data_IF_641003715758
#
_entry.id   IF_641003715758
#
_cell.length_a   1.000
_cell.length_b   1.000
_cell.length_c   1.000
_cell.angle_alpha   90.00
_cell.angle_beta   90.00
_cell.angle_gamma   90.00
#
_symmetry.space_group_name_H-M   'P 1'
#
loop_
_entity.id
_entity.type
_entity.pdbx_description
1 polymer ?
#
# COMPACT_ATOMS: atom_id res chain seq x y z
N UNK A 1 32.39 -16.83 -34.32
CA UNK A 1 31.71 -16.06 -33.46
C UNK A 1 30.46 -16.36 -32.69
N UNK A 2 30.19 -16.98 -31.52
CA UNK A 2 29.13 -17.86 -31.19
C UNK A 2 29.14 -16.83 -30.05
N UNK A 3 27.49 -15.84 -30.02
CA UNK A 3 27.30 -15.00 -28.64
C UNK A 3 26.67 -16.64 -27.74
N UNK A 4 28.06 -16.56 -26.89
CA UNK A 4 27.33 -17.31 -25.20
C UNK A 4 26.06 -16.80 -24.59
N UNK A 5 24.85 -17.35 -24.59
CA UNK A 5 23.64 -17.00 -24.09
C UNK A 5 24.22 -16.95 -22.70
N UNK A 6 24.01 -15.83 -22.36
CA UNK A 6 23.78 -15.00 -21.00
C UNK A 6 23.56 -16.00 -19.99
N UNK A 7 24.49 -16.78 -18.89
CA UNK A 7 24.28 -17.80 -18.15
C UNK A 7 23.85 -16.67 -17.41
N UNK A 8 22.18 -16.91 -16.69
CA UNK A 8 21.48 -16.82 -15.58
C UNK A 8 22.25 -16.76 -14.61
N UNK A 9 22.98 -17.03 -13.50
CA UNK A 9 23.15 -17.32 -11.92
C UNK A 9 21.85 -18.15 -11.58
N UNK A 10 21.61 -18.96 -12.09
CA UNK A 10 20.60 -19.98 -10.84
C UNK A 10 20.62 -20.77 -9.69
N UNK A 11 21.35 -19.83 -9.17
CA UNK A 11 21.76 -20.83 -8.22
C UNK A 11 22.48 -18.92 -6.26
N UNK A 12 21.64 -18.66 -6.74
CA UNK A 12 21.70 -17.02 -5.61
C UNK A 12 20.42 -16.71 -4.96
N UNK A 13 19.18 -17.36 -5.59
CA UNK A 13 17.77 -16.76 -5.33
C UNK A 13 17.15 -17.49 -3.92
N UNK A 14 17.56 -18.67 -3.09
CA UNK A 14 17.02 -19.67 -2.32
C UNK A 14 17.95 -18.74 -0.72
N UNK A 15 18.65 -18.31 -0.90
CA UNK A 15 19.45 -18.03 0.51
C UNK A 15 19.72 -16.84 0.98
N UNK A 16 18.72 -15.72 0.54
CA UNK A 16 18.90 -14.10 0.45
C UNK A 16 17.73 -14.08 0.46
N UNK A 17 16.76 -13.38 0.82
CA UNK A 17 16.59 -12.18 2.45
C UNK A 17 14.97 -12.84 3.33
N UNK A 18 15.28 -14.02 4.49
CA UNK A 18 13.99 -13.69 5.26
C UNK A 18 14.00 -12.24 5.82
N UNK A 19 14.68 -11.43 6.00
CA UNK A 19 14.62 -10.02 5.96
C UNK A 19 13.50 -8.68 5.16
N UNK A 20 13.96 -9.82 3.68
CA UNK A 20 12.80 -8.72 2.74
C UNK A 20 11.50 -9.46 2.81
N UNK A 21 11.31 -10.45 3.01
CA UNK A 21 9.88 -10.92 3.45
C UNK A 21 9.04 -10.56 4.48
N UNK A 22 10.27 -10.67 5.83
CA UNK A 22 9.86 -9.47 6.86
C UNK A 22 9.29 -8.23 7.21
N UNK A 23 10.46 -7.35 5.91
CA UNK A 23 9.90 -6.04 5.91
C UNK A 23 9.04 -5.69 4.93
N UNK A 24 8.44 -6.37 4.32
CA UNK A 24 7.17 -6.49 3.32
C UNK A 24 6.57 -6.69 4.32
N UNK A 25 6.10 -7.63 4.96
CA UNK A 25 4.83 -8.14 6.08
C UNK A 25 4.85 -6.58 7.18
N UNK A 26 5.52 -6.25 7.67
CA UNK A 26 5.86 -5.55 8.73
C UNK A 26 5.01 -3.67 7.53
N UNK A 27 5.66 -3.34 6.64
CA UNK A 27 5.09 -2.41 5.98
C UNK A 27 3.24 -2.53 5.39
N UNK A 28 3.08 -3.84 4.91
CA UNK A 28 1.69 -4.39 4.49
C UNK A 28 0.41 -4.04 5.95
N UNK A 29 1.36 -4.56 7.41
CA UNK A 29 0.66 -3.69 7.94
C UNK A 29 0.44 -2.95 8.27
N UNK A 30 1.27 -2.03 8.67
CA UNK A 30 1.31 -0.35 8.73
C UNK A 30 0.36 0.21 7.84
N UNK A 31 0.57 -0.25 6.31
CA UNK A 31 -0.34 0.84 5.16
C UNK A 31 -1.92 0.11 5.82
N UNK A 32 -2.33 -1.13 5.91
CA UNK A 32 -3.52 -1.81 6.47
C UNK A 32 -3.69 -0.53 7.67
N UNK A 33 -2.76 -0.19 8.76
CA UNK A 33 -3.28 0.46 9.93
C UNK A 33 -3.53 2.25 9.37
N UNK A 34 -2.97 2.47 8.45
CA UNK A 34 -3.08 3.71 8.10
C UNK A 34 -3.87 4.10 7.53
N UNK A 35 -4.33 3.21 6.63
CA UNK A 35 -5.63 3.31 5.73
C UNK A 35 -6.97 3.17 6.43
N UNK A 36 -7.74 2.25 7.57
CA UNK A 36 -7.86 2.82 8.39
C UNK A 36 -8.34 3.59 9.21
N UNK A 37 -6.97 4.44 9.46
CA UNK A 37 -7.23 5.57 10.39
C UNK A 37 -7.07 6.86 9.92
N UNK A 38 -6.71 6.96 8.42
CA UNK A 38 -6.87 7.85 7.44
C UNK A 38 -7.71 7.70 5.84
N UNK A 39 -8.55 9.00 5.99
CA UNK A 39 -9.34 8.69 5.20
C UNK A 39 -8.81 9.11 3.82
N UNK A 40 -7.91 10.00 3.75
CA UNK A 40 -7.52 10.31 2.50
C UNK A 40 -6.69 9.01 2.02
N UNK A 41 -5.86 7.90 2.78
CA UNK A 41 -5.45 6.76 2.59
C UNK A 41 -6.43 5.70 1.83
N UNK A 42 -7.52 5.41 2.27
CA UNK A 42 -8.71 4.60 2.08
C UNK A 42 -9.18 4.85 0.67
N UNK A 43 -9.16 6.04 0.08
CA UNK A 43 -9.36 5.87 -1.67
C UNK A 43 -8.06 6.15 -2.30
N UNK A 44 -8.47 6.28 -3.60
CA UNK A 44 -6.94 6.15 -4.23
C UNK A 44 -6.56 7.93 -4.25
N UNK A 45 -5.26 7.80 -4.28
CA UNK A 45 -4.38 9.38 -4.08
C UNK A 45 -4.26 9.68 -5.47
N UNK A 46 -5.35 10.46 -5.75
CA UNK A 46 -5.20 11.52 -7.15
C UNK A 46 -3.87 12.49 -7.36
N UNK A 47 -2.68 11.76 -7.13
CA UNK A 47 -1.40 12.40 -6.42
C UNK A 47 -0.67 11.84 -7.45
N UNK A 48 0.26 12.73 -8.01
CA UNK A 48 2.00 12.14 -8.62
C UNK A 48 2.65 11.44 -7.12
N UNK A 49 3.34 10.32 -7.90
CA UNK A 49 4.25 10.14 -6.57
C UNK A 49 4.81 10.55 -5.48
N UNK A 50 5.51 11.86 -6.34
CA UNK A 50 6.02 12.72 -5.19
C UNK A 50 5.79 13.19 -4.08
N UNK A 51 4.66 13.84 -4.73
CA UNK A 51 3.22 14.63 -3.42
C UNK A 51 2.85 13.58 -2.96
N UNK A 52 2.55 12.16 -3.56
CA UNK A 52 1.56 11.12 -2.87
C UNK A 52 2.81 10.63 -1.95
N UNK A 53 3.79 10.51 -2.01
CA UNK A 53 4.83 10.30 -0.54
C UNK A 53 5.15 11.10 0.41
N UNK A 54 4.48 11.95 0.27
CA UNK A 54 4.71 13.33 1.28
C UNK A 54 3.79 13.38 2.48
N UNK A 55 2.11 12.68 1.81
CA UNK A 55 0.73 12.50 2.31
C UNK A 55 1.31 11.21 3.57
N UNK A 56 2.02 10.33 2.47
CA UNK A 56 1.87 9.03 3.63
C UNK A 56 2.85 9.39 4.55
N UNK A 57 4.18 10.02 4.22
CA UNK A 57 5.04 10.68 5.33
C UNK A 57 4.46 11.21 6.55
N UNK A 58 3.68 11.96 6.43
CA UNK A 58 2.68 12.78 7.47
C UNK A 58 1.92 11.88 8.11
N UNK A 59 1.43 10.95 7.42
CA UNK A 59 0.15 10.20 7.59
C UNK A 59 0.73 8.90 9.06
N UNK A 60 2.04 8.60 8.56
CA UNK A 60 2.85 7.96 9.37
C UNK A 60 3.64 8.62 10.62
N UNK A 61 3.93 9.81 10.63
CA UNK A 61 4.18 10.96 11.54
C UNK A 61 3.34 11.01 12.53
N UNK A 62 2.11 11.08 11.96
CA UNK A 62 0.98 11.40 12.79
C UNK A 62 0.62 10.25 13.46
N UNK A 63 0.64 8.89 13.47
CA UNK A 63 0.58 8.32 13.41
C UNK A 63 1.08 7.92 15.01
N UNK A 64 2.87 7.63 14.47
CA UNK A 64 3.40 7.40 15.55
C UNK A 64 3.07 8.94 16.64
N UNK A 65 2.75 9.90 16.44
CA UNK A 65 2.32 11.09 17.73
C UNK A 65 1.09 10.22 18.13
N UNK A 66 0.21 9.85 17.60
CA UNK A 66 -1.06 9.71 18.31
C UNK A 66 -0.59 8.39 19.51
N UNK A 67 -0.10 7.29 18.39
CA UNK A 67 0.69 6.14 19.60
C UNK A 67 1.40 6.53 20.96
N UNK A 68 2.43 7.64 20.38
CA UNK A 68 2.88 8.29 22.08
C UNK A 68 1.90 9.24 22.70
N UNK A 69 0.88 9.64 21.96
CA UNK A 69 -0.17 10.58 23.33
C UNK A 69 -1.43 9.50 23.62
N UNK A 70 -1.01 8.02 23.63
CA UNK A 70 -1.89 7.01 23.60
C UNK A 70 -3.11 6.69 23.12
N UNK A 71 -3.27 7.43 22.45
CA UNK A 71 -4.64 7.69 21.04
C UNK A 71 -5.02 6.08 20.50
N UNK A 72 -6.85 5.99 21.07
CA UNK A 72 -7.19 4.45 20.22
C UNK A 72 -6.59 4.67 18.96
N UNK A 73 -5.93 3.13 18.53
CA UNK A 73 -6.81 3.21 17.30
C UNK A 73 -8.08 3.05 16.65
N UNK A 74 -8.42 3.66 15.35
CA UNK A 74 -10.01 3.71 14.90
C UNK A 74 -10.11 2.58 15.08
N UNK A 75 -11.55 1.86 15.53
CA UNK A 75 -12.32 0.96 15.54
C UNK A 75 -12.48 0.07 14.37
N UNK A 76 -11.74 -1.03 14.46
CA UNK A 76 -12.03 -1.84 12.62
C UNK A 76 -13.46 -2.28 12.32
N UNK A 77 -14.32 -1.51 12.54
CA UNK A 77 -15.97 -1.67 12.66
C UNK A 77 -16.43 -0.84 11.63
N UNK A 78 -15.70 -0.53 10.70
CA UNK A 78 -15.87 0.06 9.32
C UNK A 78 -16.16 -1.49 8.39
N UNK A 79 -17.72 -2.44 8.76
CA UNK A 79 -17.47 -2.88 7.61
C UNK A 79 -17.78 -2.18 6.35
N UNK A 80 -16.72 -3.02 5.40
CA UNK A 80 -16.57 -2.78 4.01
C UNK A 80 -17.75 -2.30 3.02
N UNK A 81 -18.38 -1.49 2.97
CA UNK A 81 -19.36 -0.97 2.19
C UNK A 81 -18.21 -0.66 1.14
N UNK A 82 -17.63 -1.61 0.77
CA UNK A 82 -17.36 -1.63 -1.15
C UNK A 82 -18.45 -2.12 -1.66
N UNK A 83 -19.29 -0.79 -1.46
CA UNK A 83 -20.82 -0.34 -3.12
C UNK A 83 -19.82 -0.18 -4.53
N UNK A 84 -18.95 -1.62 -4.45
CA UNK A 84 -18.52 -1.13 -6.01
C UNK A 84 -19.84 -0.88 -7.04
N UNK A 85 -20.20 0.71 -6.80
CA UNK A 85 -21.39 1.30 -8.09
C UNK A 85 -21.01 0.74 -9.57
N UNK A 86 -22.04 0.53 -9.99
CA UNK A 86 -21.24 0.03 -11.56
C UNK A 86 -22.04 1.25 -12.44
N UNK A 87 -20.45 1.38 -12.95
CA UNK A 87 -20.27 2.75 -13.94
C UNK A 87 -21.13 2.28 -15.04
N UNK A 88 -22.58 3.03 -14.71
CA UNK A 88 -23.67 2.95 -15.86
C UNK A 88 -22.88 3.24 -17.30
N UNK A 89 -22.92 2.29 -18.16
CA UNK A 89 -23.13 2.62 -19.48
C UNK A 89 -23.86 2.67 -20.11
N UNK A 90 -24.23 4.09 -19.76
CA UNK A 90 -25.07 4.95 -20.91
C UNK A 90 -24.78 5.14 -21.90
N UNK A 91 -24.68 4.55 -23.09
CA UNK A 91 -24.65 4.41 -24.53
C UNK A 91 -26.19 4.23 -24.92
N UNK A 92 -27.04 5.62 -25.53
CA UNK A 92 -28.01 6.10 -26.21
C UNK A 92 -27.08 5.58 -27.88
N UNK A 93 -27.92 4.80 -28.50
CA UNK A 93 -28.14 5.50 -30.03
C UNK A 93 -29.22 4.78 -30.22
N UNK A 94 -30.02 5.73 -30.35
CA UNK A 94 -31.20 5.49 -31.37
C UNK A 94 -30.89 5.94 -33.00
#
# INVERSE_FOLDING_TARGET
>A
MADDPISRPADQAAEELPAVTSCHGALLRVNGVLKHRWHCLHSELRYQPLPAMKVIEACICLHNVARTLGLPDPDSDYEDEDGDEPQGQNNQRA
#
